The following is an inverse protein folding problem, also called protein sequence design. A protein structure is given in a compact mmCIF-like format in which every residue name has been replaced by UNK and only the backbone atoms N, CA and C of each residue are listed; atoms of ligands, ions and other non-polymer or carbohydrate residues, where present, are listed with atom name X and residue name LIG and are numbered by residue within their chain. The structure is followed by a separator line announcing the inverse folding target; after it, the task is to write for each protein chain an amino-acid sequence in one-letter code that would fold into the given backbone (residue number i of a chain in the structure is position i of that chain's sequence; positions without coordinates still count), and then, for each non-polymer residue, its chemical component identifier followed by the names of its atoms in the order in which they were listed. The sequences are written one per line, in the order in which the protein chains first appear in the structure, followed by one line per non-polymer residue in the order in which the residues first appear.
data_IF_668676044879
#
_entry.id   IF_668676044879
#
_cell.length_a   1.000
_cell.length_b   1.000
_cell.length_c   1.000
_cell.angle_alpha   90.00
_cell.angle_beta   90.00
_cell.angle_gamma   90.00
#
_symmetry.space_group_name_H-M   'P 1'
#
loop_
_entity.id
_entity.type
_entity.pdbx_description
1 polymer ?
#
# COMPACT_ATOMS: atom_id res chain seq x y z
N UNK A 1 12.50 -0.71 -62.55
CA UNK A 1 13.13 -0.27 -61.85
C UNK A 1 13.42 1.09 -61.18
N UNK A 2 13.50 2.57 -61.75
CA UNK A 2 13.42 3.22 -61.50
C UNK A 2 12.16 3.27 -60.67
N UNK A 3 10.96 3.68 -61.70
CA UNK A 3 9.45 3.91 -60.73
C UNK A 3 9.53 3.37 -59.17
N UNK A 4 9.86 2.36 -59.06
CA UNK A 4 10.11 1.77 -57.44
C UNK A 4 10.65 2.48 -56.74
N UNK A 5 11.89 2.90 -56.86
CA UNK A 5 12.54 4.09 -56.01
C UNK A 5 11.95 5.17 -56.00
N UNK A 6 11.46 5.85 -57.31
CA UNK A 6 10.60 7.52 -56.92
C UNK A 6 9.18 7.04 -56.13
N UNK A 7 8.76 5.79 -56.21
CA UNK A 7 7.76 5.56 -55.20
C UNK A 7 7.94 5.67 -54.27
N UNK A 8 8.86 4.97 -53.55
CA UNK A 8 9.81 5.28 -52.20
C UNK A 8 10.10 6.32 -51.66
N UNK A 9 11.04 6.89 -52.86
CA UNK A 9 11.14 8.41 -52.23
C UNK A 9 10.30 9.31 -51.62
N UNK A 10 9.21 9.46 -52.87
CA UNK A 10 7.97 10.21 -52.48
C UNK A 10 6.96 9.86 -51.74
N UNK A 11 7.14 8.76 -51.20
CA UNK A 11 6.50 8.02 -49.72
C UNK A 11 6.21 8.47 -48.63
N UNK A 12 5.45 9.59 -48.25
CA UNK A 12 5.51 10.22 -46.96
C UNK A 12 4.53 9.67 -46.27
N UNK A 13 3.23 9.09 -46.77
CA UNK A 13 2.42 8.55 -45.99
C UNK A 13 3.31 7.75 -45.01
N UNK A 14 4.11 6.87 -45.13
CA UNK A 14 5.08 5.73 -44.08
C UNK A 14 6.09 6.59 -42.64
N UNK A 15 5.95 7.88 -43.02
CA UNK A 15 6.80 8.78 -42.20
C UNK A 15 6.15 9.49 -41.27
N UNK A 16 4.91 9.75 -41.86
CA UNK A 16 4.03 10.72 -41.01
C UNK A 16 3.45 9.75 -40.07
N UNK A 17 2.88 8.23 -40.30
CA UNK A 17 2.60 7.72 -39.70
C UNK A 17 3.20 7.07 -38.09
N UNK A 18 4.98 6.85 -38.58
CA UNK A 18 5.53 6.26 -37.66
C UNK A 18 6.15 7.47 -36.78
N UNK A 19 5.85 8.79 -36.96
CA UNK A 19 6.16 9.56 -35.46
C UNK A 19 5.04 9.69 -34.56
N UNK A 20 3.89 9.86 -35.41
CA UNK A 20 2.60 10.11 -34.35
C UNK A 20 2.26 8.73 -33.37
N UNK A 21 2.39 7.58 -34.08
CA UNK A 21 2.69 6.02 -33.52
C UNK A 21 3.20 6.41 -32.38
N UNK A 22 4.63 6.57 -32.36
CA UNK A 22 5.71 7.20 -31.53
C UNK A 22 5.22 8.00 -30.14
N UNK A 23 4.60 9.22 -31.16
CA UNK A 23 4.23 10.13 -29.94
C UNK A 23 3.47 9.51 -28.72
N UNK A 24 2.33 8.95 -29.63
CA UNK A 24 1.05 8.25 -28.73
C UNK A 24 1.93 6.85 -27.72
N UNK A 25 2.66 6.15 -28.16
CA UNK A 25 3.64 5.22 -27.71
C UNK A 25 4.49 5.78 -26.40
N UNK A 26 4.61 6.93 -26.49
CA UNK A 26 5.49 7.52 -25.46
C UNK A 26 4.61 8.05 -24.18
N UNK A 27 3.34 8.61 -24.36
CA UNK A 27 2.54 8.99 -23.92
C UNK A 27 2.16 8.05 -23.00
N UNK A 28 1.55 6.89 -23.66
CA UNK A 28 0.63 5.43 -23.02
C UNK A 28 1.64 5.06 -22.11
N UNK A 29 3.20 4.69 -21.97
CA UNK A 29 4.22 4.40 -21.84
C UNK A 29 4.33 5.42 -20.24
N UNK A 30 4.53 6.29 -20.58
CA UNK A 30 4.76 7.12 -19.10
C UNK A 30 2.68 7.38 -18.50
N UNK A 31 1.80 7.43 -18.92
CA UNK A 31 0.86 7.14 -18.74
C UNK A 31 0.86 5.84 -17.39
N UNK A 32 1.39 4.71 -18.18
CA UNK A 32 1.30 3.51 -17.63
C UNK A 32 2.33 3.37 -16.64
N UNK A 33 3.56 3.83 -16.32
CA UNK A 33 4.35 4.30 -15.21
C UNK A 33 4.01 4.85 -14.19
N UNK A 34 3.57 6.19 -14.06
CA UNK A 34 2.85 6.86 -13.10
C UNK A 34 1.88 6.05 -12.85
N UNK A 35 0.81 5.23 -13.09
CA UNK A 35 -0.32 4.69 -13.04
C UNK A 35 0.19 3.50 -12.07
N UNK A 36 1.31 2.87 -12.60
CA UNK A 36 1.81 1.67 -11.47
C UNK A 36 1.90 2.07 -10.54
N UNK A 37 2.93 3.29 -10.59
CA UNK A 37 3.61 3.93 -9.33
C UNK A 37 2.69 4.10 -8.24
N UNK A 38 1.55 4.87 -8.54
CA UNK A 38 0.20 5.44 -7.59
C UNK A 38 -0.82 4.19 -7.30
N UNK A 39 -0.28 3.02 -7.88
CA UNK A 39 -1.56 1.60 -7.36
C UNK A 39 -0.55 1.27 -6.32
N UNK A 40 0.74 0.75 -6.57
CA UNK A 40 1.71 0.61 -5.93
C UNK A 40 1.62 1.35 -4.51
N UNK A 41 2.03 2.22 -4.45
CA UNK A 41 2.01 3.16 -3.26
C UNK A 41 0.91 3.16 -2.46
N UNK A 42 -0.56 3.26 -3.33
CA UNK A 42 -1.87 3.24 -3.10
C UNK A 42 -2.13 1.51 -1.90
N UNK A 43 -1.65 0.72 -2.47
CA UNK A 43 -1.72 -0.79 -2.02
C UNK A 43 -0.76 -1.02 -0.66
N UNK A 44 0.47 -0.41 -0.78
CA UNK A 44 1.49 0.05 0.38
C UNK A 44 0.60 0.50 1.63
N UNK A 45 0.19 1.87 1.21
CA UNK A 45 -0.54 2.31 2.45
C UNK A 45 -1.77 1.40 2.98
N UNK A 46 -2.88 1.10 2.00
CA UNK A 46 -4.03 0.17 2.49
C UNK A 46 -3.27 -0.88 3.45
N UNK A 47 -2.39 -1.58 2.70
CA UNK A 47 -1.76 -2.63 3.83
C UNK A 47 -0.90 -2.16 5.30
N UNK A 48 -0.27 -0.88 5.62
CA UNK A 48 -0.19 -0.23 6.07
C UNK A 48 -1.33 0.37 7.19
N UNK A 49 -2.05 0.25 6.94
CA UNK A 49 -3.54 0.72 7.53
C UNK A 49 -4.42 -0.68 7.89
N UNK A 50 -3.85 -1.45 7.16
CA UNK A 50 -4.49 -2.88 7.64
C UNK A 50 -3.62 -3.33 8.83
N UNK A 51 -1.93 -3.17 8.42
CA UNK A 51 -1.26 -3.67 9.51
C UNK A 51 -1.62 -2.78 11.18
N UNK A 52 -2.07 -1.74 11.32
CA UNK A 52 -2.18 -0.43 12.00
C UNK A 52 -3.74 -1.46 12.87
N UNK A 53 -4.18 -1.30 12.40
CA UNK A 53 -5.40 -2.09 12.77
C UNK A 53 -5.42 -3.32 13.38
N UNK A 54 -4.57 -4.29 12.91
CA UNK A 54 -4.19 -5.26 13.73
C UNK A 54 -3.15 -5.06 14.89
N UNK A 55 -2.03 -4.15 15.15
CA UNK A 55 -1.33 -4.07 16.34
C UNK A 55 -2.20 -2.74 17.14
N UNK A 56 -3.35 -2.10 16.92
CA UNK A 56 -4.48 -1.65 17.16
C UNK A 56 -5.58 -2.47 18.43
N UNK A 57 -5.09 -3.82 18.03
CA UNK A 57 -5.80 -4.83 18.78
C UNK A 57 -5.14 -4.91 20.39
N UNK A 58 -6.51 -4.78 20.86
CA UNK A 58 -5.46 -5.20 22.48
C UNK A 58 -5.18 -6.77 22.60
N UNK A 59 -4.05 -7.05 22.96
CA UNK A 59 -3.36 -8.59 23.37
C UNK A 59 -3.26 -8.89 24.94
N UNK A 60 -3.78 -7.85 25.41
CA UNK A 60 -3.46 -8.69 26.92
C UNK A 60 -4.81 -8.88 27.43
N UNK A 61 -4.60 -9.90 28.53
CA UNK A 61 -5.94 -11.16 28.59
C UNK A 61 -5.19 -10.63 30.60
N UNK A 62 -6.33 -10.66 31.26
CA UNK A 62 -6.11 -10.81 32.82
C UNK A 62 -7.75 -11.92 32.88
N UNK A 63 -7.23 -12.77 33.71
CA UNK A 63 -7.91 -13.53 34.51
C UNK A 63 -7.82 -13.62 36.07
N UNK A 64 -8.95 -13.43 36.69
CA UNK A 64 -8.57 -13.64 38.16
C UNK A 64 -8.94 -15.16 38.80
N UNK A 65 -8.00 -15.28 39.96
CA UNK A 65 -8.43 -16.49 40.54
C UNK A 65 -9.28 -16.16 41.86
N UNK A 66 -9.83 -17.86 41.75
CA UNK A 66 -10.50 -18.14 43.07
C UNK A 66 -10.08 -17.98 44.02
N UNK A 67 -11.02 -17.48 45.16
CA UNK A 67 -10.29 -18.01 46.74
C UNK A 67 -11.29 -18.17 47.65
N UNK A 68 -11.47 -19.50 48.24
CA UNK A 68 -12.59 -19.88 49.52
C UNK A 68 -11.94 -20.54 50.46
N UNK A 69 -12.84 -21.25 51.59
CA UNK A 69 -12.49 -21.45 53.00
C UNK A 69 -11.38 -22.47 52.21
N UNK A 70 -10.17 -23.12 52.49
CA UNK A 70 -9.67 -24.42 52.25
C UNK A 70 -9.16 -24.21 50.95
N UNK A 71 -9.11 -23.44 50.00
CA UNK A 71 -8.62 -23.21 48.50
C UNK A 71 -8.05 -22.41 48.22
N UNK A 72 -7.25 -22.05 46.92
CA UNK A 72 -6.92 -21.44 46.64
C UNK A 72 -6.25 -21.47 44.96
N UNK A 73 -7.11 -21.00 44.26
CA UNK A 73 -6.48 -20.87 42.32
C UNK A 73 -5.90 -19.78 41.98
N UNK A 74 -4.62 -19.55 41.64
CA UNK A 74 -3.72 -18.21 40.82
C UNK A 74 -4.43 -17.37 40.12
N UNK A 75 -4.44 -16.21 39.84
CA UNK A 75 -4.91 -15.59 38.69
C UNK A 75 -3.67 -16.04 37.90
N UNK A 76 -4.36 -15.63 35.98
CA UNK A 76 -2.87 -15.28 35.54
C UNK A 76 -3.33 -14.09 34.47
N UNK A 77 -2.51 -13.36 33.64
CA UNK A 77 -2.47 -11.87 32.76
C UNK A 77 -1.56 -11.96 32.02
N UNK A 78 -1.74 -11.08 31.20
CA UNK A 78 -0.51 -11.13 30.16
C UNK A 78 -0.80 -9.54 29.59
N UNK A 79 0.11 -8.76 29.75
CA UNK A 79 -0.10 -7.48 29.58
C UNK A 79 1.15 -7.26 28.52
N UNK A 80 0.53 -6.80 27.39
CA UNK A 80 1.36 -6.48 26.15
C UNK A 80 1.79 -5.21 26.33
N UNK A 81 3.35 -5.12 26.06
CA UNK A 81 4.34 -3.75 26.69
C UNK A 81 4.71 -3.13 25.16
N UNK A 82 4.67 -1.98 25.35
CA UNK A 82 5.28 -1.02 23.82
C UNK A 82 7.01 -1.96 24.04
N UNK A 83 7.05 -2.44 22.77
CA UNK A 83 8.69 -2.58 22.16
C UNK A 83 8.81 -2.19 21.28
N UNK A 84 10.17 -2.18 20.63
CA UNK A 84 10.97 -1.69 19.87
C UNK A 84 10.33 -0.77 18.72
N UNK A 85 9.34 -1.45 18.09
CA UNK A 85 8.46 -1.66 17.05
C UNK A 85 7.07 -0.96 17.37
N UNK A 86 6.95 -0.30 18.50
CA UNK A 86 6.27 0.48 18.73
C UNK A 86 6.19 2.17 18.90
N UNK A 87 7.14 2.75 17.88
CA UNK A 87 7.02 3.92 17.89
C UNK A 87 6.05 4.73 17.03
N UNK A 88 6.15 5.95 16.91
CA UNK A 88 5.59 7.49 16.83
C UNK A 88 5.08 6.93 14.78
N UNK A 89 5.63 6.48 14.03
CA UNK A 89 6.28 6.00 12.41
C UNK A 89 6.80 4.32 11.81
N UNK A 90 5.94 3.74 13.40
CA UNK A 90 5.40 2.46 13.37
C UNK A 90 3.77 2.40 13.10
N UNK A 91 3.57 1.02 12.65
CA UNK A 91 1.98 0.46 12.87
C UNK A 91 1.28 0.60 14.35
N UNK A 92 1.18 1.90 14.92
CA UNK A 92 0.93 2.40 16.02
C UNK A 92 -0.51 1.62 16.32
N UNK A 93 -1.01 0.91 17.58
CA UNK A 93 -1.58 1.53 18.63
C UNK A 93 -2.76 2.43 19.35
N UNK A 94 -3.03 3.45 18.31
CA UNK A 94 -3.26 4.93 18.95
C UNK A 94 -4.70 4.32 19.49
N UNK A 95 -5.11 4.77 20.33
CA UNK A 95 -6.50 5.10 21.06
C UNK A 95 -7.17 5.58 20.67
N UNK A 96 -8.46 4.89 19.98
CA UNK A 96 -9.54 5.78 19.53
C UNK A 96 -9.72 7.20 19.50
N UNK A 97 -8.75 8.01 18.74
CA UNK A 97 -9.03 9.48 18.37
C UNK A 97 -10.86 9.78 18.19
N UNK A 98 -11.71 10.65 18.68
CA UNK A 98 -12.50 10.87 17.21
C UNK A 98 -12.30 11.56 16.54
N UNK A 99 -11.86 11.29 15.22
CA UNK A 99 -12.51 12.02 14.02
C UNK A 99 -13.72 13.07 14.25
N UNK A 100 -12.71 14.25 14.81
CA UNK A 100 -14.19 15.20 14.84
C UNK A 100 -13.68 16.61 13.38
N UNK A 101 -14.36 15.88 12.64
CA UNK A 101 -14.53 16.77 10.99
C UNK A 101 -13.91 18.37 11.62
N UNK A 102 -13.26 18.73 11.15
CA UNK A 102 -13.05 20.30 10.81
C UNK A 102 -13.33 20.28 8.83
#
# INVERSE_FOLDING_TARGET
MTKLMTSLYNDENGFIISAELVLIATIAVLSMIVGLSEVSLGINNELEDVASSFGRINQSFYYNGLSGHGAWISSSFFGDHTDFCDGENDIQGTRPRSERSY
#
